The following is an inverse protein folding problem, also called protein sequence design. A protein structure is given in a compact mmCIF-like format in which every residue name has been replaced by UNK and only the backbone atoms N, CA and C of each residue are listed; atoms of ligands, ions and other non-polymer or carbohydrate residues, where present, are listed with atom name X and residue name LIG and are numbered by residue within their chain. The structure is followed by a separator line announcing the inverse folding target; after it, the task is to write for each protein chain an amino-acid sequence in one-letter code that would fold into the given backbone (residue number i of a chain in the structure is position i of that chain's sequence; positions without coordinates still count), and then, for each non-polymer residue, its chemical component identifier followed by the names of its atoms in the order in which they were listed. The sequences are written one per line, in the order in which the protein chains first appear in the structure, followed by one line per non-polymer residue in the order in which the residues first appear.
data_IF_516576102088
#
_entry.id   IF_516576102088
#
_cell.length_a   1.000
_cell.length_b   1.000
_cell.length_c   1.000
_cell.angle_alpha   90.00
_cell.angle_beta   90.00
_cell.angle_gamma   90.00
#
_symmetry.space_group_name_H-M   'P 1'
#
loop_
_entity.id
_entity.type
_entity.pdbx_description
1 polymer ?
#
# COMPACT_ATOMS: atom_id res chain seq x y z
N UNK A 1 -7.45 7.25 -21.84
CA UNK A 1 -6.87 8.36 -21.30
C UNK A 1 -7.87 8.67 -20.18
N UNK A 2 -8.45 9.96 -20.46
CA UNK A 2 -9.86 10.46 -20.36
C UNK A 2 -10.50 9.50 -19.26
N UNK A 3 -10.96 8.80 -19.48
CA UNK A 3 -12.16 7.68 -19.18
C UNK A 3 -11.26 6.61 -17.86
N UNK A 4 -10.01 6.62 -17.72
CA UNK A 4 -9.47 6.17 -16.77
C UNK A 4 -8.86 7.22 -15.73
N UNK A 5 -8.94 8.59 -16.26
CA UNK A 5 -8.29 9.68 -14.79
C UNK A 5 -9.74 10.10 -14.65
N UNK A 6 -11.29 9.66 -15.28
CA UNK A 6 -12.35 10.53 -14.80
C UNK A 6 -12.41 9.19 -13.91
N UNK A 7 -12.28 7.76 -14.24
CA UNK A 7 -12.74 6.41 -13.31
C UNK A 7 -11.96 6.46 -11.92
N UNK A 8 -10.72 7.29 -11.98
CA UNK A 8 -9.96 7.54 -10.73
C UNK A 8 -10.03 8.10 -10.05
N UNK A 9 -10.33 9.74 -10.43
CA UNK A 9 -11.37 10.50 -9.64
C UNK A 9 -12.14 10.62 -9.22
N UNK A 10 -13.11 9.62 -10.20
CA UNK A 10 -14.89 9.19 -9.39
C UNK A 10 -14.58 8.34 -8.60
N UNK A 11 -13.04 7.15 -8.43
CA UNK A 11 -13.41 6.24 -7.43
C UNK A 11 -12.38 6.98 -6.00
N UNK A 12 -11.56 7.73 -6.03
CA UNK A 12 -11.24 8.83 -4.97
C UNK A 12 -11.88 9.72 -4.26
N UNK A 13 -12.67 10.63 -4.88
CA UNK A 13 -13.85 11.10 -4.26
C UNK A 13 -14.76 9.89 -3.54
N UNK A 14 -15.44 8.76 -4.16
CA UNK A 14 -16.00 8.13 -3.41
C UNK A 14 -15.75 7.40 -2.37
N UNK A 15 -14.34 7.11 -2.28
CA UNK A 15 -13.46 6.62 -1.37
C UNK A 15 -13.35 7.77 0.28
N UNK A 16 -12.64 8.58 -0.53
CA UNK A 16 -11.96 9.62 0.41
C UNK A 16 -12.90 10.84 1.11
N UNK A 17 -14.08 10.90 0.41
CA UNK A 17 -14.54 12.21 0.81
C UNK A 17 -14.82 12.69 2.04
N UNK A 18 -15.65 11.38 2.70
CA UNK A 18 -15.54 11.35 4.11
C UNK A 18 -15.04 12.60 4.79
N UNK A 19 -13.40 12.35 4.43
CA UNK A 19 -12.22 12.17 5.03
C UNK A 19 -11.43 13.73 4.85
N UNK A 20 -11.87 14.65 3.68
CA UNK A 20 -11.71 15.91 3.18
C UNK A 20 -10.80 16.63 3.67
N UNK A 21 -11.07 17.01 5.26
CA UNK A 21 -10.74 17.66 6.14
C UNK A 21 -9.30 17.28 6.38
N UNK A 22 -8.80 16.08 5.95
CA UNK A 22 -7.18 16.00 6.03
C UNK A 22 -6.29 16.65 5.11
N UNK A 23 -5.72 17.35 5.23
CA UNK A 23 -4.68 17.86 4.04
C UNK A 23 -4.38 16.69 3.17
N UNK A 24 -3.84 15.67 3.28
CA UNK A 24 -3.13 14.76 2.76
C UNK A 24 -4.49 14.62 1.91
N UNK A 25 -5.82 14.33 2.30
CA UNK A 25 -6.88 13.60 1.19
C UNK A 25 -7.02 14.54 0.66
N UNK A 26 -7.42 16.34 0.96
CA UNK A 26 -7.52 17.41 -0.15
C UNK A 26 -6.08 17.59 -0.92
N UNK A 27 -4.94 17.39 -0.90
CA UNK A 27 -4.30 16.86 -1.82
C UNK A 27 -4.39 16.03 -3.44
N UNK A 28 -5.02 15.04 -2.69
CA UNK A 28 -5.01 14.10 -3.14
C UNK A 28 -6.64 13.79 -4.23
N UNK A 29 -7.40 14.43 -4.00
CA UNK A 29 -8.57 15.11 -4.65
C UNK A 29 -8.28 15.65 -5.07
N UNK A 30 -7.15 16.99 -4.86
CA UNK A 30 -7.04 18.05 -6.06
C UNK A 30 -6.19 17.56 -6.92
N UNK A 31 -4.98 16.88 -7.10
CA UNK A 31 -4.03 16.18 -7.70
C UNK A 31 -5.07 15.41 -8.83
N UNK A 32 -5.74 14.46 -8.34
CA UNK A 32 -7.11 13.81 -9.11
C UNK A 32 -7.72 14.81 -9.95
N UNK A 33 -8.27 15.74 -9.41
CA UNK A 33 -8.95 16.71 -10.18
C UNK A 33 -8.32 17.50 -11.35
N UNK A 34 -7.02 17.60 -11.48
CA UNK A 34 -6.30 18.87 -12.57
C UNK A 34 -5.73 17.52 -13.32
N UNK A 35 -5.51 15.89 -13.11
CA UNK A 35 -5.48 14.56 -13.54
C UNK A 35 -6.24 14.21 -14.65
N UNK A 36 -8.04 15.05 -14.29
CA UNK A 36 -8.89 15.18 -14.70
C UNK A 36 -9.43 16.10 -15.85
N UNK A 37 -9.39 16.91 -15.17
CA UNK A 37 -9.47 18.55 -15.98
C UNK A 37 -8.30 19.07 -16.53
N UNK A 38 -7.07 18.35 -16.79
CA UNK A 38 -6.33 18.54 -18.08
C UNK A 38 -6.62 18.05 -19.44
N UNK A 39 -7.38 16.65 -19.20
CA UNK A 39 -8.01 16.01 -20.03
C UNK A 39 -9.34 16.53 -21.09
N UNK A 40 -9.37 17.21 -20.20
CA UNK A 40 -11.61 17.52 -20.53
C UNK A 40 -11.28 18.47 -21.47
N UNK A 41 -10.30 19.41 -21.98
CA UNK A 41 -10.10 20.79 -22.51
C UNK A 41 -9.44 20.00 -23.73
N UNK A 42 -10.37 20.08 -25.16
CA UNK A 42 -9.92 19.80 -25.95
C UNK A 42 -9.42 20.79 -26.62
N UNK A 43 -7.69 20.84 -27.19
CA UNK A 43 -7.22 21.73 -27.43
C UNK A 43 -6.78 21.40 -28.77
N UNK A 44 -6.91 22.55 -29.96
CA UNK A 44 -6.80 22.33 -30.98
C UNK A 44 -5.09 22.06 -31.62
N UNK A 45 -4.17 22.39 -30.74
CA UNK A 45 -2.50 21.92 -30.89
C UNK A 45 -2.52 20.52 -30.42
N UNK A 46 -1.67 20.00 -31.37
CA UNK A 46 -0.56 18.29 -30.93
C UNK A 46 -0.41 18.89 -29.70
N UNK A 47 1.23 19.96 -29.74
CA UNK A 47 2.16 20.46 -28.75
C UNK A 47 1.31 20.50 -27.17
N UNK A 48 -0.10 21.19 -27.28
CA UNK A 48 -0.73 21.56 -26.19
C UNK A 48 -1.32 20.59 -25.11
N UNK A 49 -1.79 19.52 -26.33
CA UNK A 49 -2.34 18.19 -25.89
C UNK A 49 -1.28 17.27 -25.35
N UNK A 50 0.08 16.97 -25.72
CA UNK A 50 1.53 16.69 -25.13
C UNK A 50 1.16 16.68 -23.79
N UNK A 51 1.43 18.18 -23.64
CA UNK A 51 1.89 18.72 -22.77
C UNK A 51 0.73 18.76 -21.39
N UNK A 52 -0.46 18.53 -21.35
CA UNK A 52 -2.25 18.33 -20.85
C UNK A 52 -1.88 16.85 -20.18
N UNK A 53 -1.07 15.79 -21.52
CA UNK A 53 -1.12 14.71 -21.10
C UNK A 53 0.10 14.27 -20.32
N UNK A 54 1.58 14.99 -20.07
CA UNK A 54 2.32 14.97 -18.53
C UNK A 54 2.13 15.17 -17.59
N UNK A 55 1.40 16.26 -17.67
CA UNK A 55 0.74 16.82 -16.06
C UNK A 55 -0.52 16.11 -15.43
N UNK A 56 -1.16 15.29 -16.26
CA UNK A 56 -2.05 13.98 -16.12
C UNK A 56 -1.18 13.24 -15.84
N UNK A 57 -0.26 12.29 -16.13
CA UNK A 57 0.93 11.72 -15.74
C UNK A 57 0.97 11.74 -14.41
N UNK A 58 1.95 12.92 -14.26
CA UNK A 58 2.47 13.46 -13.11
C UNK A 58 1.52 13.60 -12.14
N UNK A 59 0.14 13.80 -12.50
CA UNK A 59 -0.83 13.96 -11.58
C UNK A 59 -1.44 12.52 -11.11
N UNK A 60 -1.45 11.48 -12.36
CA UNK A 60 -1.68 10.06 -11.55
C UNK A 60 -0.47 9.19 -10.84
N UNK A 61 0.61 9.65 -11.40
CA UNK A 61 1.91 9.20 -10.21
C UNK A 61 1.86 10.00 -8.96
N UNK A 62 1.48 11.16 -8.53
CA UNK A 62 1.10 12.08 -7.23
C UNK A 62 0.14 11.47 -6.74
N UNK A 63 -1.03 11.21 -7.54
CA UNK A 63 -2.38 10.33 -6.07
C UNK A 63 -1.85 8.84 -5.97
N UNK A 64 -0.95 8.58 -6.64
CA UNK A 64 -0.68 7.32 -6.19
C UNK A 64 0.19 6.83 -4.62
N UNK A 65 0.84 7.97 -5.18
CA UNK A 65 1.93 8.43 -4.03
C UNK A 65 1.42 8.58 -2.83
N UNK A 66 0.45 9.68 -3.28
CA UNK A 66 -0.04 10.27 -1.93
C UNK A 66 -0.88 9.09 -1.31
N UNK A 67 -1.82 8.11 -1.69
CA UNK A 67 -2.45 6.84 -1.28
C UNK A 67 -1.01 6.08 -0.70
N UNK A 68 -0.18 5.77 -1.04
CA UNK A 68 0.81 4.79 -0.25
C UNK A 68 1.10 5.77 0.90
N UNK A 69 1.26 6.82 0.86
CA UNK A 69 2.04 7.64 1.99
C UNK A 69 0.75 7.55 3.03
N UNK A 70 -0.13 7.86 2.78
CA UNK A 70 -1.67 8.05 3.63
C UNK A 70 -1.29 6.92 4.49
N UNK A 71 -2.03 5.74 3.69
CA UNK A 71 -1.42 4.06 4.58
C UNK A 71 -0.17 4.32 5.68
N UNK A 72 1.06 4.78 4.74
CA UNK A 72 1.94 4.63 5.63
C UNK A 72 2.20 5.41 6.49
N UNK A 73 1.28 6.83 6.87
CA UNK A 73 1.54 7.38 7.82
C UNK A 73 0.51 6.43 9.17
N UNK A 74 -0.54 5.91 8.71
CA UNK A 74 -1.24 5.16 9.66
C UNK A 74 -0.75 4.22 9.87
N UNK A 75 0.64 3.26 9.23
CA UNK A 75 1.43 2.60 9.96
C UNK A 75 2.10 3.32 10.88
N UNK A 76 3.13 4.39 10.83
CA UNK A 76 3.82 4.98 11.36
C UNK A 76 3.70 4.87 12.81
N UNK A 77 2.43 5.84 12.40
CA UNK A 77 1.42 6.57 14.02
C UNK A 77 1.23 5.14 14.82
N UNK A 78 1.31 4.02 14.43
CA UNK A 78 0.98 2.31 15.12
C UNK A 78 2.55 2.04 15.95
N UNK A 79 3.13 1.87 14.66
CA UNK A 79 4.74 0.92 15.12
C UNK A 79 5.84 2.12 15.66
N UNK A 80 5.62 3.19 15.64
CA UNK A 80 6.50 4.32 16.21
C UNK A 80 7.98 3.57 15.94
N UNK A 81 8.61 2.87 14.95
CA UNK A 81 9.62 2.36 14.24
C UNK A 81 10.37 4.22 13.08
N UNK A 82 11.63 4.18 13.68
CA UNK A 82 12.40 5.16 13.10
C UNK A 82 12.73 5.03 11.66
N UNK A 83 12.60 4.08 10.92
CA UNK A 83 12.88 3.63 9.50
C UNK A 83 11.53 4.01 8.88
N UNK A 84 10.57 3.70 9.36
CA UNK A 84 9.24 3.95 8.70
C UNK A 84 8.75 5.84 8.79
N UNK A 85 9.62 6.44 9.16
CA UNK A 85 9.59 7.74 9.86
C UNK A 85 10.13 7.99 8.61
N UNK A 86 11.32 7.63 8.46
CA UNK A 86 12.20 8.42 7.36
C UNK A 86 11.71 8.05 6.18
N UNK A 87 11.23 6.91 5.68
CA UNK A 87 10.69 6.38 5.11
C UNK A 87 9.07 7.45 4.31
N UNK A 88 8.43 7.68 5.12
CA UNK A 88 7.29 9.26 5.61
C UNK A 88 7.92 10.16 5.16
N UNK A 89 8.94 10.56 5.73
CA UNK A 89 9.54 11.73 5.35
C UNK A 89 9.79 12.14 3.90
N UNK A 90 10.73 10.74 3.54
CA UNK A 90 11.40 10.89 1.73
C UNK A 90 9.76 10.83 0.94
N UNK A 91 8.78 10.16 1.19
CA UNK A 91 7.79 10.22 0.69
C UNK A 91 7.17 11.69 0.83
N UNK A 92 7.09 12.18 1.99
CA UNK A 92 6.31 13.76 2.19
C UNK A 92 7.46 14.73 1.49
N UNK A 93 8.39 14.49 1.03
CA UNK A 93 9.90 15.28 0.10
C UNK A 93 9.50 15.41 -1.64
N UNK A 94 9.18 13.52 -1.78
CA UNK A 94 8.86 13.44 -3.43
C UNK A 94 6.97 14.18 -3.57
N UNK A 95 6.26 13.64 -2.77
CA UNK A 95 5.22 15.03 -2.90
C UNK A 95 5.10 16.40 -3.42
N UNK A 96 5.86 16.93 -2.53
CA UNK A 96 6.34 18.35 -3.27
C UNK A 96 7.44 18.69 -4.17
N UNK A 97 7.98 17.59 -4.26
CA UNK A 97 8.67 17.66 -5.77
C UNK A 97 7.94 17.32 -6.91
N UNK A 98 6.92 16.31 -6.95
CA UNK A 98 5.96 15.97 -7.72
C UNK A 98 5.24 17.14 -8.05
N UNK A 99 4.82 18.05 -6.80
CA UNK A 99 3.50 19.32 -7.15
C UNK A 99 4.40 20.33 -7.72
N UNK A 100 6.15 20.11 -7.40
CA UNK A 100 6.78 21.33 -8.08
C UNK A 100 6.86 20.79 -9.88
N UNK A 101 6.88 19.97 -9.95
CA UNK A 101 7.48 19.43 -11.37
C UNK A 101 5.77 19.41 -12.12
N UNK A 102 4.54 19.29 -11.65
CA UNK A 102 3.30 19.16 -12.36
C UNK A 102 3.29 20.88 -12.58
N UNK A 103 3.60 21.94 -11.97
CA UNK A 103 3.35 23.55 -11.65
C UNK A 103 4.81 23.89 -12.58
N UNK A 104 5.59 23.16 -13.21
CA UNK A 104 6.70 23.79 -14.00
C UNK A 104 6.01 23.05 -15.16
N UNK A 105 5.17 21.91 -15.39
CA UNK A 105 4.45 21.36 -16.68
C UNK A 105 3.55 22.15 -16.84
N UNK A 106 2.91 22.81 -16.02
CA UNK A 106 1.51 24.12 -16.24
C UNK A 106 2.02 25.30 -16.86
N UNK A 107 3.31 25.64 -16.38
CA UNK A 107 3.92 26.96 -16.77
C UNK A 107 4.52 26.60 -18.34
N UNK A 108 4.86 25.47 -18.47
CA UNK A 108 5.31 24.87 -20.07
C UNK A 108 4.04 25.50 -20.57
N UNK A 109 2.83 24.56 -20.60
CA UNK A 109 1.55 24.69 -20.67
C UNK A 109 1.20 25.92 -21.52
N UNK A 110 1.39 27.28 -20.82
CA UNK A 110 1.50 28.74 -20.47
C UNK A 110 1.92 29.11 -21.35
N UNK A 111 3.33 28.34 -22.23
CA UNK A 111 3.99 28.81 -23.47
C UNK A 111 5.39 29.82 -22.80
N UNK A 112 5.64 29.47 -21.54
CA UNK A 112 6.97 29.53 -21.31
C UNK A 112 7.71 28.58 -21.33
N UNK A 113 9.43 28.68 -22.22
CA UNK A 113 10.10 28.01 -22.49
C UNK A 113 10.88 27.59 -21.20
N UNK A 114 10.63 26.19 -20.55
CA UNK A 114 11.85 25.57 -19.69
C UNK A 114 12.99 25.21 -20.44
N UNK A 115 14.28 25.08 -19.43
CA UNK A 115 14.69 25.16 -20.06
C UNK A 115 15.49 23.28 -19.83
N UNK A 116 16.33 22.73 -20.63
CA UNK A 116 16.71 21.38 -21.16
C UNK A 116 16.95 20.48 -20.12
N UNK A 117 17.73 21.14 -18.75
CA UNK A 117 18.02 20.59 -17.61
C UNK A 117 17.02 20.47 -16.60
N UNK A 118 15.77 21.00 -16.84
CA UNK A 118 14.63 21.17 -16.00
C UNK A 118 13.84 19.50 -15.99
N UNK A 119 13.43 19.24 -17.76
CA UNK A 119 13.64 17.84 -18.54
C UNK A 119 14.03 16.94 -17.72
N UNK A 120 15.35 17.23 -18.06
CA UNK A 120 16.41 15.60 -16.90
C UNK A 120 15.76 15.76 -16.04
N UNK A 121 16.20 16.36 -14.74
CA UNK A 121 15.46 16.41 -13.56
C UNK A 121 13.95 15.80 -13.08
N UNK A 122 13.33 16.44 -14.36
CA UNK A 122 11.52 16.14 -14.14
C UNK A 122 11.73 14.53 -14.57
N UNK A 123 12.71 13.72 -15.51
CA UNK A 123 12.63 12.66 -15.83
C UNK A 123 13.24 11.51 -14.63
N UNK A 124 14.17 12.37 -14.32
CA UNK A 124 14.83 11.17 -13.10
C UNK A 124 14.30 11.54 -11.46
N UNK A 125 13.38 12.60 -11.63
CA UNK A 125 12.66 12.15 -10.32
C UNK A 125 11.37 11.11 -10.76
N UNK A 126 10.80 11.71 -11.68
CA UNK A 126 9.53 10.39 -11.68
C UNK A 126 10.33 8.88 -11.62
N UNK A 127 11.60 8.42 -12.49
CA UNK A 127 11.91 7.14 -12.51
C UNK A 127 12.04 6.69 -10.81
N UNK A 128 12.54 7.81 -9.95
CA UNK A 128 13.49 7.93 -8.40
C UNK A 128 12.01 7.40 -7.65
N UNK A 129 11.24 8.16 -7.43
CA UNK A 129 10.09 8.31 -7.07
C UNK A 129 9.05 6.46 -7.49
N UNK A 130 8.84 6.74 -8.84
CA UNK A 130 8.51 5.72 -9.71
C UNK A 130 8.91 4.00 -8.75
N UNK A 131 10.30 3.94 -8.48
CA UNK A 131 10.94 2.81 -8.39
C UNK A 131 10.99 3.39 -6.46
N UNK A 132 10.94 4.39 -5.72
CA UNK A 132 10.31 4.52 -4.62
C UNK A 132 9.03 3.42 -4.19
N UNK A 133 8.12 3.52 -4.65
CA UNK A 133 7.16 3.50 -4.17
C UNK A 133 6.66 2.19 -3.97
N UNK A 134 7.01 0.96 -4.69
CA UNK A 134 6.90 0.13 -4.71
C UNK A 134 7.57 -0.79 -3.00
N UNK A 135 8.93 -0.08 -2.88
CA UNK A 135 9.90 -0.39 -1.81
C UNK A 135 9.42 0.20 -0.92
N UNK A 136 8.47 1.28 -0.68
CA UNK A 136 8.31 1.81 0.42
C UNK A 136 6.75 1.06 0.83
N UNK A 137 5.76 1.00 -0.33
CA UNK A 137 5.28 0.33 0.01
C UNK A 137 4.59 -1.23 0.65
N UNK A 138 5.75 -1.74 -0.10
CA UNK A 138 6.13 -3.68 0.51
C UNK A 138 6.75 -3.73 1.59
N UNK A 139 7.45 -2.22 2.18
CA UNK A 139 8.25 -2.20 3.40
C UNK A 139 7.13 -2.02 4.00
N UNK A 140 6.87 -0.83 4.59
CA UNK A 140 5.41 -0.98 5.80
C UNK A 140 4.44 -1.89 5.85
N UNK A 141 4.25 -2.98 4.41
CA UNK A 141 3.56 -4.23 4.56
C UNK A 141 4.13 -5.35 5.26
N UNK A 142 5.46 -5.50 4.73
CA UNK A 142 6.16 -6.51 5.61
C UNK A 142 6.43 -6.12 6.91
N UNK A 143 6.36 -4.97 7.47
CA UNK A 143 6.66 -4.60 8.93
C UNK A 143 4.85 -5.38 9.27
N UNK A 144 4.23 -5.61 8.92
CA UNK A 144 2.71 -5.81 9.18
C UNK A 144 2.31 -7.52 8.95
N UNK A 145 2.48 -7.96 8.05
CA UNK A 145 2.28 -9.17 7.66
C UNK A 145 3.46 -10.47 7.87
N UNK A 146 4.97 -9.95 7.97
CA UNK A 146 5.79 -10.55 7.79
C UNK A 146 6.31 -10.47 6.32
N UNK A 147 7.59 -10.60 6.09
CA UNK A 147 8.12 -10.68 4.64
C UNK A 147 7.88 -11.12 3.46
N UNK A 148 7.83 -12.72 4.48
CA UNK A 148 7.79 -14.27 3.39
C UNK A 148 6.37 -14.54 3.03
N UNK A 149 5.47 -13.97 4.35
CA UNK A 149 4.07 -13.76 3.75
C UNK A 149 3.55 -13.18 2.98
N UNK A 150 3.94 -11.48 2.57
CA UNK A 150 4.16 -10.60 1.81
C UNK A 150 3.84 -11.07 0.38
N UNK A 151 5.39 -11.50 0.29
CA UNK A 151 5.85 -12.22 -0.49
C UNK A 151 4.93 -13.34 -1.51
N UNK A 152 4.61 -14.25 -0.56
CA UNK A 152 3.78 -15.58 -1.04
C UNK A 152 2.42 -15.31 -1.02
N UNK A 153 1.51 -13.80 -0.75
CA UNK A 153 0.53 -13.67 -0.89
C UNK A 153 -0.06 -12.46 -1.68
N UNK A 154 1.37 -11.94 -2.25
CA UNK A 154 0.56 -10.58 -2.81
C UNK A 154 1.82 -10.68 -3.98
N UNK A 155 2.20 -11.40 -4.80
CA UNK A 155 3.09 -11.80 -6.33
C UNK A 155 2.01 -10.68 -7.19
N UNK A 156 0.87 -10.94 -6.99
CA UNK A 156 0.42 -9.93 -8.31
C UNK A 156 0.12 -8.57 -8.20
N UNK A 157 0.22 -8.30 -7.05
CA UNK A 157 0.46 -6.80 -6.25
C UNK A 157 1.71 -6.70 -6.82
N UNK A 158 3.09 -7.45 -6.34
CA UNK A 158 4.18 -6.75 -6.70
C UNK A 158 4.48 -7.09 -8.13
N UNK A 159 3.94 -7.69 -8.50
CA UNK A 159 4.08 -7.26 -10.58
C UNK A 159 3.47 -6.13 -11.19
N UNK A 160 2.35 -6.02 -10.83
CA UNK A 160 1.89 -4.67 -11.41
C UNK A 160 2.33 -3.31 -10.76
N UNK A 161 3.28 -3.14 -9.20
CA UNK A 161 4.05 -2.54 -8.93
C UNK A 161 5.26 -2.11 -9.94
N UNK A 162 5.83 -3.47 -10.08
CA UNK A 162 7.42 -4.05 -10.67
C UNK A 162 7.05 -3.30 -12.32
N UNK A 163 5.72 -3.69 -13.23
CA UNK A 163 4.97 -3.06 -14.16
C UNK A 163 4.87 -1.28 -14.07
N UNK A 164 4.74 -0.95 -13.32
CA UNK A 164 4.54 0.38 -13.11
C UNK A 164 5.76 1.06 -13.00
N UNK A 165 6.70 0.42 -12.60
CA UNK A 165 8.77 1.01 -12.08
C UNK A 165 9.68 0.68 -13.54
N UNK A 166 8.62 -0.28 -14.00
CA UNK A 166 9.50 -0.57 -15.72
C UNK A 166 8.65 0.17 -16.86
N UNK A 167 7.44 0.70 -16.74
CA UNK A 167 6.82 1.54 -17.56
C UNK A 167 8.03 1.81 -18.51
N UNK A 168 8.87 2.89 -18.31
CA UNK A 168 9.62 3.36 -19.53
C UNK A 168 10.71 2.59 -20.05
N UNK A 169 11.31 1.89 -19.07
CA UNK A 169 12.07 0.73 -19.88
C UNK A 169 11.53 -0.17 -21.17
N UNK A 170 10.07 -0.79 -20.45
CA UNK A 170 9.46 -1.87 -21.60
C UNK A 170 9.32 -1.20 -22.37
N UNK A 171 8.93 0.34 -22.54
CA UNK A 171 8.33 1.41 -24.24
C UNK A 171 9.60 1.31 -24.80
N UNK A 172 11.01 1.72 -24.09
CA UNK A 172 12.04 1.88 -25.04
C UNK A 172 12.41 0.86 -25.55
N UNK A 173 12.10 -0.28 -24.86
CA UNK A 173 12.64 -1.46 -25.99
C UNK A 173 11.44 -2.03 -26.85
N UNK A 174 10.19 -1.82 -27.13
CA UNK A 174 9.27 -1.72 -27.86
C UNK A 174 9.70 -1.11 -29.04
N UNK A 175 10.11 0.31 -29.33
CA UNK A 175 10.44 1.65 -29.88
C UNK A 175 11.61 0.90 -30.63
N UNK A 176 12.91 0.29 -29.70
CA UNK A 176 13.82 0.30 -30.34
C UNK A 176 13.83 -1.12 -31.25
N UNK A 177 12.67 -2.41 -31.14
CA UNK A 177 12.46 -3.30 -32.08
C UNK A 177 11.58 -2.91 -32.86
N UNK A 178 10.05 -1.87 -32.78
CA UNK A 178 9.47 -1.79 -33.90
C UNK A 178 10.05 -0.34 -34.88
N UNK A 179 10.82 0.27 -34.32
CA UNK A 179 11.05 1.96 -34.85
C UNK A 179 10.24 3.13 -34.54
N UNK A 180 9.06 2.52 -33.97
CA UNK A 180 8.14 3.38 -33.79
C UNK A 180 8.13 4.09 -32.59
N UNK A 181 7.75 5.52 -32.46
CA UNK A 181 7.57 6.12 -30.82
C UNK A 181 6.54 5.83 -29.92
N UNK A 182 6.35 4.77 -29.00
CA UNK A 182 5.14 5.01 -28.02
C UNK A 182 4.81 5.28 -27.24
N UNK A 183 5.25 6.75 -27.03
CA UNK A 183 4.73 7.59 -26.01
C UNK A 183 3.56 7.51 -25.42
N UNK A 184 2.59 7.57 -26.79
CA UNK A 184 1.13 7.82 -26.09
C UNK A 184 0.83 6.09 -25.25
N UNK A 185 1.04 4.87 -26.11
CA UNK A 185 0.60 3.92 -25.29
C UNK A 185 1.47 3.98 -23.73
N UNK A 186 2.71 4.67 -23.53
CA UNK A 186 3.38 4.18 -22.48
C UNK A 186 2.79 5.19 -21.40
N UNK A 187 1.87 5.88 -22.04
CA UNK A 187 0.90 6.58 -21.16
C UNK A 187 -0.21 6.26 -20.44
N UNK A 188 -0.84 5.24 -21.36
CA UNK A 188 -1.85 3.74 -21.68
C UNK A 188 -1.30 3.59 -20.46
N UNK A 189 -0.47 2.76 -20.59
CA UNK A 189 0.11 1.76 -19.63
C UNK A 189 0.35 2.13 -18.57
N UNK A 190 1.00 3.39 -18.25
CA UNK A 190 1.11 3.77 -16.70
C UNK A 190 -0.24 3.98 -16.05
N UNK A 191 -0.89 4.41 -16.79
CA UNK A 191 -2.61 4.86 -16.11
C UNK A 191 -2.78 3.44 -16.13
N UNK A 192 -3.35 2.46 -16.94
CA UNK A 192 -3.89 1.30 -16.79
C UNK A 192 -3.41 0.48 -15.53
N UNK A 193 -1.80 0.02 -15.74
CA UNK A 193 -1.11 -0.39 -14.25
C UNK A 193 -1.23 0.10 -13.08
N UNK A 194 -1.14 1.35 -13.12
CA UNK A 194 -1.82 2.17 -11.13
C UNK A 194 -3.71 1.94 -11.46
N UNK A 195 -4.21 2.11 -12.42
CA UNK A 195 -5.24 1.95 -12.24
C UNK A 195 -5.55 0.25 -11.53
N UNK A 196 -5.34 -0.56 -12.59
CA UNK A 196 -5.18 -2.07 -11.76
C UNK A 196 -4.77 -2.45 -10.47
N UNK A 197 -3.56 -1.25 -10.04
CA UNK A 197 -2.96 -1.52 -8.58
C UNK A 197 -4.02 -0.99 -7.75
N UNK A 198 -5.05 0.01 -8.40
CA UNK A 198 -5.63 0.34 -6.91
C UNK A 198 -7.18 -0.75 -7.24
N UNK A 199 -7.62 -0.94 -8.31
CA UNK A 199 -8.69 -2.40 -8.15
C UNK A 199 -8.12 -3.16 -7.38
N UNK A 200 -7.22 -3.69 -7.60
CA UNK A 200 -6.20 -5.05 -6.66
C UNK A 200 -6.57 -4.60 -5.48
N UNK A 201 -6.18 -3.34 -5.05
CA UNK A 201 -6.54 -2.73 -3.42
C UNK A 201 -8.05 -3.00 -2.85
N UNK A 202 -8.67 -2.47 -4.39
CA UNK A 202 -10.40 -2.68 -3.67
C UNK A 202 -10.58 -4.10 -3.47
N UNK A 203 -10.20 -4.66 -4.51
CA UNK A 203 -11.48 -6.30 -4.57
C UNK A 203 -10.38 -6.92 -3.12
N UNK A 204 -9.84 -6.76 -2.61
CA UNK A 204 -9.23 -7.30 -1.30
C UNK A 204 -9.82 -6.57 -0.11
N UNK A 205 -10.46 -5.26 -0.14
CA UNK A 205 -10.75 -4.60 0.62
C UNK A 205 -12.25 -5.87 0.55
N UNK A 206 -12.84 -5.83 -0.56
CA UNK A 206 -14.19 -6.30 -0.40
C UNK A 206 -14.51 -7.66 -0.14
N UNK A 207 -12.96 -8.76 -0.67
CA UNK A 207 -12.97 -9.71 0.08
C UNK A 207 -12.64 -9.75 1.35
N UNK A 208 -12.43 -8.91 2.25
CA UNK A 208 -11.71 -9.21 3.37
C UNK A 208 -13.39 -8.76 4.24
N UNK A 209 -13.95 -7.58 3.44
CA UNK A 209 -15.28 -7.24 4.78
C UNK A 209 -16.38 -8.65 4.14
N UNK A 210 -16.44 -9.40 2.99
CA UNK A 210 -17.21 -10.26 3.09
C UNK A 210 -16.77 -11.58 3.60
N UNK A 211 -15.51 -11.67 4.07
CA UNK A 211 -15.34 -13.08 5.20
C UNK A 211 -15.58 -12.22 6.56
N UNK A 212 -15.42 -11.08 6.88
CA UNK A 212 -15.70 -10.28 8.20
C UNK A 212 -17.22 -10.74 8.50
N UNK A 213 -18.16 -9.82 7.58
CA UNK A 213 -19.75 -10.76 7.22
C UNK A 213 -20.23 -12.11 7.50
N UNK A 214 -19.00 -12.31 6.73
CA UNK A 214 -19.56 -14.68 6.94
C UNK A 214 -19.31 -14.94 8.66
N UNK A 215 -18.32 -14.58 9.45
CA UNK A 215 -18.12 -14.92 10.32
C UNK A 215 -19.02 -14.41 11.45
N UNK A 216 -19.34 -13.17 10.98
CA UNK A 216 -20.61 -12.01 12.31
C UNK A 216 -21.56 -13.10 11.97
N UNK A 217 -22.16 -13.77 10.87
CA UNK A 217 -23.62 -14.40 10.46
C UNK A 217 -23.08 -15.89 11.17
N UNK A 218 -22.21 -16.37 11.70
CA UNK A 218 -21.88 -17.85 11.81
C UNK A 218 -21.74 -17.38 13.01
N UNK A 219 -22.37 -16.72 14.10
CA UNK A 219 -21.95 -16.27 15.59
C UNK A 219 -22.98 -15.79 16.34
N UNK A 220 -24.48 -15.75 15.70
CA UNK A 220 -26.10 -15.63 16.11
C UNK A 220 -26.21 -16.99 16.48
N UNK A 221 -26.06 -17.86 17.81
CA UNK A 221 -27.45 -18.80 18.21
C UNK A 221 -28.30 -17.90 19.21
N UNK A 222 -29.21 -18.62 18.76
CA UNK A 222 -30.62 -17.64 19.31
C UNK A 222 -30.79 -18.15 21.30
N UNK A 223 -30.95 -16.41 21.14
CA UNK A 223 -32.20 -16.82 22.62
C UNK A 223 -32.87 -15.19 22.43
N UNK A 224 -34.27 -14.99 22.48
CA UNK A 224 -35.24 -14.10 23.48
C UNK A 224 -35.23 -12.75 22.75
N UNK A 225 -36.70 -12.72 22.66
CA UNK A 225 -37.25 -11.29 22.23
C UNK A 225 -36.58 -10.01 23.30
N UNK A 226 -36.88 -8.77 22.32
CA UNK A 226 -38.17 -7.62 22.26
C UNK A 226 -37.82 -6.28 21.93
N UNK A 227 -37.99 -5.42 20.95
CA UNK A 227 -38.63 -4.71 20.41
C UNK A 227 -37.34 -2.76 20.65
N UNK A 228 -37.90 -2.25 19.75
CA UNK A 228 -37.65 -1.08 19.55
C UNK A 228 -36.58 -0.14 19.78
N UNK A 229 -35.75 -0.11 18.80
CA UNK A 229 -35.18 1.73 18.16
C UNK A 229 -34.61 1.00 17.02
N UNK A 230 -35.01 1.66 15.45
CA UNK A 230 -33.91 1.46 14.61
C UNK A 230 -33.47 3.06 14.45
N UNK A 231 -31.99 3.34 15.40
CA UNK A 231 -31.20 3.85 15.13
C UNK A 231 -30.13 3.56 13.99
N UNK A 232 -30.39 3.97 12.65
CA UNK A 232 -29.60 3.61 11.30
C UNK A 232 -28.16 4.00 11.99
N UNK A 233 -27.40 2.62 12.33
CA UNK A 233 -26.13 2.42 12.72
C UNK A 233 -25.25 2.77 11.45
N UNK A 234 -24.55 4.63 11.71
CA UNK A 234 -23.76 4.95 11.08
C UNK A 234 -22.87 3.86 10.40
N UNK A 235 -22.60 4.33 8.87
CA UNK A 235 -21.80 4.12 7.97
C UNK A 235 -20.59 4.96 8.25
N UNK A 236 -19.92 5.13 9.60
CA UNK A 236 -19.03 5.89 9.91
C UNK A 236 -18.04 4.51 10.49
N UNK A 237 -17.72 4.11 9.69
CA UNK A 237 -16.03 3.33 9.31
C UNK A 237 -15.70 3.06 7.62
N UNK A 238 -15.13 4.24 7.09
CA UNK A 238 -14.77 4.50 6.27
C UNK A 238 -13.46 4.13 6.24
N UNK A 239 -12.76 4.01 6.90
CA UNK A 239 -11.21 3.81 7.46
C UNK A 239 -11.14 2.98 9.01
N UNK A 240 -11.85 2.18 9.52
CA UNK A 240 -10.90 0.94 9.96
C UNK A 240 -9.91 0.28 8.63
N UNK A 241 -8.89 0.76 9.29
CA UNK A 241 -7.62 -0.09 9.22
C UNK A 241 -7.91 -1.14 9.46
N UNK A 242 -7.70 -2.35 8.38
CA UNK A 242 -7.93 -3.59 9.12
C UNK A 242 -7.37 -3.84 10.54
N UNK A 243 -8.67 -3.56 11.56
CA UNK A 243 -7.63 -4.48 13.02
C UNK A 243 -6.77 -5.52 12.52
N UNK A 244 -7.25 -6.22 11.56
CA UNK A 244 -6.11 -7.70 11.52
C UNK A 244 -4.73 -7.43 11.10
N UNK A 245 -4.48 -6.13 10.04
CA UNK A 245 -3.31 -5.88 9.95
C UNK A 245 -2.53 -5.15 10.73
N UNK A 246 -3.06 -4.45 12.09
CA UNK A 246 -2.75 -3.64 13.07
C UNK A 246 -2.44 -4.82 14.18
N UNK A 247 -3.71 -5.90 14.47
CA UNK A 247 -2.96 -6.91 15.48
C UNK A 247 -2.24 -7.87 15.05
N UNK A 248 -1.83 -8.41 13.88
CA UNK A 248 -0.75 -9.03 13.13
C UNK A 248 0.34 -7.82 13.72
N UNK A 249 0.40 -6.66 13.32
CA UNK A 249 1.95 -6.05 13.92
C UNK A 249 2.12 -6.30 15.29
N UNK A 250 1.21 -5.65 16.16
CA UNK A 250 1.28 -6.31 17.81
C UNK A 250 1.66 -7.34 18.20
N UNK A 251 1.32 -8.59 17.68
CA UNK A 251 1.85 -9.98 17.49
C UNK A 251 2.91 -10.02 17.50
N UNK A 252 3.21 -9.74 15.68
CA UNK A 252 4.67 -10.16 15.55
C UNK A 252 5.64 -9.80 16.03
N UNK A 253 5.41 -8.22 16.23
CA UNK A 253 6.65 -7.24 17.13
C UNK A 253 7.00 -8.13 18.16
N UNK A 254 5.47 -8.33 19.49
CA UNK A 254 5.81 -9.17 20.54
C UNK A 254 6.29 -10.58 20.90
N UNK A 255 6.22 -11.23 19.46
CA UNK A 255 7.09 -12.33 18.91
C UNK A 255 8.34 -11.92 18.53
N UNK A 256 8.65 -11.35 17.84
CA UNK A 256 10.34 -10.47 17.60
C UNK A 256 10.74 -10.45 19.11
N UNK A 257 10.21 -9.57 20.18
CA UNK A 257 10.72 -9.35 21.43
C UNK A 257 10.68 -10.14 21.89
N UNK A 258 9.72 -11.70 22.35
CA UNK A 258 9.81 -12.30 22.98
C UNK A 258 11.37 -13.48 22.55
N UNK A 259 11.01 -13.48 21.66
CA UNK A 259 12.57 -13.99 20.73
C UNK A 259 13.70 -13.87 20.78
N UNK A 260 13.90 -12.58 21.05
CA UNK A 260 14.91 -11.75 21.23
C UNK A 260 15.16 -11.56 23.10
N UNK A 261 14.57 -11.36 24.03
CA UNK A 261 14.42 -11.62 25.27
C UNK A 261 14.69 -13.38 25.97
N UNK A 262 14.29 -14.12 25.13
CA UNK A 262 14.21 -15.28 25.15
C UNK A 262 15.93 -16.11 25.03
N UNK A 263 16.50 -15.33 24.32
CA UNK A 263 18.13 -15.52 23.51
C UNK A 263 18.71 -15.62 24.92
N UNK A 264 18.61 -14.74 25.99
CA UNK A 264 19.18 -14.25 27.04
C UNK A 264 19.58 -15.06 28.66
N UNK A 265 19.09 -16.37 28.51
CA UNK A 265 18.80 -17.43 29.55
C UNK A 265 19.89 -18.22 29.45
N UNK A 266 21.29 -18.04 29.59
CA UNK A 266 22.18 -18.62 29.80
C UNK A 266 21.74 -19.62 30.63
N UNK A 267 21.79 -20.92 30.76
CA UNK A 267 22.03 -22.38 31.20
C UNK A 267 22.06 -22.04 33.01
N UNK A 268 21.29 -22.48 33.80
CA UNK A 268 20.73 -23.06 34.98
C UNK A 268 20.37 -24.53 34.58
N UNK A 269 21.73 -25.52 34.43
CA UNK A 269 21.79 -26.60 34.44
C UNK A 269 21.03 -27.41 35.93
N UNK A 270 19.70 -28.13 35.91
CA UNK A 270 19.19 -29.00 36.73
C UNK A 270 18.99 -29.94 36.39
N UNK A 271 20.05 -30.79 36.91
CA UNK A 271 20.44 -32.17 36.87
C UNK A 271 19.14 -32.82 37.55
N UNK A 272 18.18 -33.96 36.40
CA UNK A 272 17.06 -34.62 37.06
C UNK A 272 17.63 -36.10 37.79
N UNK A 273 17.68 -36.47 38.15
CA UNK A 273 17.96 -37.63 38.62
C UNK A 273 16.54 -38.36 38.92
N UNK A 274 16.30 -39.21 38.02
CA UNK A 274 14.89 -39.93 38.27
C UNK A 274 15.04 -41.21 38.50
N UNK A 275 14.87 -41.49 39.63
CA UNK A 275 15.08 -42.93 40.71
C UNK A 275 13.81 -43.66 40.65
N UNK A 276 13.95 -44.60 39.48
CA UNK A 276 13.24 -45.42 38.86
C UNK A 276 13.24 -46.83 39.96
N UNK A 277 11.99 -46.86 40.78
CA UNK A 277 11.64 -47.84 41.72
C UNK A 277 11.38 -49.33 40.92
N UNK A 278 12.33 -50.36 40.95
CA UNK A 278 11.46 -51.44 40.20
C UNK A 278 11.01 -52.42 41.35
N UNK A 279 10.07 -52.47 41.54
CA UNK A 279 9.38 -53.73 42.60
C UNK A 279 9.37 -55.45 42.14
N UNK A 280 10.17 -55.77 42.68
CA UNK A 280 10.29 -57.05 42.66
C UNK A 280 9.53 -57.95 43.73
N UNK A 281 8.32 -58.51 43.59
CA UNK A 281 7.76 -59.89 44.29
C UNK A 281 8.23 -60.94 44.03
N UNK A 282 8.93 -61.51 45.58
CA UNK A 282 9.58 -63.12 45.36
C UNK A 282 9.20 -63.19 47.08
N UNK A 283 8.82 -64.64 47.67
CA UNK A 283 8.30 -64.66 48.52
C UNK A 283 9.66 -65.29 49.86
N UNK A 284 9.06 -64.98 50.82
CA UNK A 284 9.69 -65.52 52.36
C UNK A 284 9.55 -66.75 52.46
N UNK A 285 10.24 -67.99 53.31
CA UNK A 285 11.42 -68.07 54.06
C UNK A 285 11.26 -69.53 53.67
N UNK A 286 12.44 -70.35 54.69
CA UNK A 286 12.52 -70.24 56.00
C UNK A 286 14.15 -70.89 56.68
N UNK A 287 13.75 -70.36 57.64
CA UNK A 287 14.69 -71.22 59.38
C UNK A 287 15.84 -71.89 59.29
N UNK A 288 16.44 -71.71 60.03
CA UNK A 288 17.78 -72.70 61.32
C UNK A 288 18.93 -73.32 60.17
N UNK A 289 20.17 -72.94 60.61
CA UNK A 289 20.62 -73.14 62.00
C UNK A 289 21.80 -72.61 62.54
#
# INVERSE_FOLDING_TARGET
MLLIDFGMFQYLVSVYYVRRHERRVRMLLLASFIGFASHVYFHETKEVMMTFNDISEVCSQLTFLIQITIIGHAVRAKVKLRSITVFTYIAECFIVLDWLNMLASAIEAAEFELTNEMHIVSNVLESVTLTFMPVFRFYYLSLSQGFRKVLATRKLEMFFYFLVATHEDLMAVLAYVTGVSWEYAQGVYMRGTIAACILLNLHKKTKQNSANTRVATSGITSTGEASVTSSPRAFNAVVPMSSAVVTSIRSTINKGVKSVVGGTSLKSARSSSNIMKIGVTGPAPPMLR
#
